data_IF_874202604344
#
_entry.id   IF_874202604344
#
_cell.length_a   1.000
_cell.length_b   1.000
_cell.length_c   1.000
_cell.angle_alpha   90.00
_cell.angle_beta   90.00
_cell.angle_gamma   90.00
#
_symmetry.space_group_name_H-M   'P 1'
#
loop_
_entity.id
_entity.type
_entity.pdbx_description
1 polymer ?
#
# COMPACT_ATOMS: atom_id res chain seq x y z
N UNK A 1 -8.52 -7.02 -4.73
CA UNK A 1 -8.61 -5.66 -4.56
C UNK A 1 -7.46 -5.06 -3.75
N UNK A 2 -6.57 -4.32 -3.26
CA UNK A 2 -6.13 -4.16 -2.58
C UNK A 2 -6.05 -2.30 -1.95
N UNK A 3 -6.76 -1.99 -0.88
CA UNK A 3 -6.55 -0.82 -0.48
C UNK A 3 -5.75 0.17 -0.65
N UNK A 4 -5.92 1.43 -0.91
CA UNK A 4 -4.89 2.04 -1.67
C UNK A 4 -4.29 1.93 -2.80
N UNK A 5 -4.04 0.74 -3.61
CA UNK A 5 -3.43 0.45 -4.46
C UNK A 5 -3.92 0.60 -5.94
N UNK A 6 -3.57 1.57 -6.71
CA UNK A 6 -4.30 1.53 -7.98
C UNK A 6 -3.42 1.29 -9.43
N UNK A 7 -3.98 0.06 -10.25
CA UNK A 7 -2.84 0.21 -11.31
C UNK A 7 -3.38 1.62 -12.18
N UNK A 8 -2.30 1.81 -12.77
CA UNK A 8 -1.84 3.07 -14.13
C UNK A 8 -1.63 2.42 -15.53
N UNK A 9 -2.08 1.94 -16.67
CA UNK A 9 -1.78 1.50 -17.60
C UNK A 9 -0.29 2.76 -18.46
N UNK A 10 0.86 2.53 -18.80
CA UNK A 10 1.55 3.69 -19.38
C UNK A 10 1.72 3.06 -20.56
N UNK A 11 1.53 3.58 -21.58
CA UNK A 11 2.41 3.03 -22.80
C UNK A 11 3.90 2.81 -22.68
N UNK A 12 4.06 1.74 -23.24
CA UNK A 12 5.74 1.28 -23.17
C UNK A 12 6.32 1.63 -21.92
N UNK A 13 6.07 1.67 -21.05
CA UNK A 13 6.98 1.47 -19.59
C UNK A 13 6.63 0.48 -18.91
N UNK A 14 8.02 0.36 -18.76
CA UNK A 14 7.85 -0.96 -17.79
C UNK A 14 7.34 -0.69 -16.17
N UNK A 15 6.77 -2.03 -16.05
CA UNK A 15 5.82 -2.18 -14.79
C UNK A 15 6.51 -1.77 -13.67
N UNK A 16 6.19 -0.77 -13.10
CA UNK A 16 6.96 -0.65 -11.70
C UNK A 16 5.40 -0.34 -10.01
N UNK A 17 6.07 -0.51 -9.23
CA UNK A 17 5.32 -0.28 -7.75
C UNK A 17 5.71 1.28 -7.29
N UNK A 18 4.95 2.40 -7.47
CA UNK A 18 5.07 3.77 -6.58
C UNK A 18 4.91 3.74 -5.67
N UNK A 19 5.52 3.84 -4.59
CA UNK A 19 4.91 4.48 -2.79
C UNK A 19 4.99 5.85 -2.84
N UNK A 20 3.59 6.07 -2.95
CA UNK A 20 3.38 7.53 -2.43
C UNK A 20 3.22 7.78 -1.20
N UNK A 21 3.59 8.76 -0.38
CA UNK A 21 3.27 9.48 0.61
C UNK A 21 1.75 10.06 0.85
N UNK A 22 1.37 10.49 1.93
CA UNK A 22 0.21 10.94 2.12
C UNK A 22 -0.15 12.60 1.18
N UNK A 23 1.03 13.22 1.09
CA UNK A 23 0.86 14.03 0.28
C UNK A 23 1.33 14.11 -1.52
N UNK A 24 1.26 12.41 -2.15
CA UNK A 24 1.67 12.40 -3.21
C UNK A 24 2.80 12.50 -3.45
N UNK A 25 3.72 12.15 -2.91
CA UNK A 25 5.25 12.47 -2.45
C UNK A 25 5.60 11.27 -3.05
N UNK A 26 6.45 11.11 -3.87
CA UNK A 26 7.20 10.02 -4.39
C UNK A 26 8.26 9.26 -3.13
N UNK A 27 8.00 8.18 -2.89
CA UNK A 27 8.97 8.03 -1.41
C UNK A 27 9.63 6.74 -1.87
N UNK A 28 9.27 5.87 -2.94
CA UNK A 28 10.21 4.78 -3.19
C UNK A 28 9.46 4.06 -5.10
N UNK A 29 10.30 3.76 -5.52
CA UNK A 29 9.95 3.18 -6.85
C UNK A 29 10.65 2.25 -7.08
N UNK A 30 9.48 0.66 -6.91
CA UNK A 30 10.34 -0.61 -7.02
C UNK A 30 10.08 -0.87 -8.41
N UNK A 31 11.30 -2.00 -9.37
CA UNK A 31 10.56 -2.52 -10.63
C UNK A 31 9.78 -3.60 -10.51
N UNK A 32 9.23 -4.04 -10.97
CA UNK A 32 8.48 -5.35 -11.39
C UNK A 32 8.37 -6.14 -12.18
N UNK A 33 9.12 -5.74 -13.23
CA UNK A 33 9.42 -6.44 -14.74
C UNK A 33 10.14 -8.44 -14.65
N UNK A 34 11.05 -8.38 -13.46
CA UNK A 34 11.49 -9.34 -13.40
C UNK A 34 10.69 -9.96 -11.95
N UNK A 35 10.00 -9.51 -11.20
CA UNK A 35 8.91 -10.34 -10.49
C UNK A 35 7.93 -11.26 -10.95
N UNK A 36 7.21 -12.12 -10.34
CA UNK A 36 6.01 -12.71 -10.85
C UNK A 36 4.79 -12.55 -9.91
N UNK A 37 3.93 -13.02 -10.31
CA UNK A 37 2.73 -12.45 -9.57
C UNK A 37 2.61 -12.90 -8.40
N UNK A 38 2.87 -13.74 -8.01
CA UNK A 38 3.03 -14.44 -6.42
C UNK A 38 3.94 -13.24 -5.61
N UNK A 39 5.56 -13.33 -6.23
CA UNK A 39 6.21 -11.87 -5.40
C UNK A 39 6.00 -10.58 -5.23
N UNK A 40 5.07 -10.35 -6.14
CA UNK A 40 4.29 -9.30 -6.23
C UNK A 40 3.04 -9.10 -5.62
N UNK A 41 2.47 -9.67 -5.33
CA UNK A 41 1.16 -10.33 -4.07
C UNK A 41 1.95 -10.08 -2.66
N UNK A 42 3.04 -11.05 -2.64
CA UNK A 42 3.93 -10.69 -0.92
C UNK A 42 4.46 -10.00 -0.89
N UNK A 43 4.97 -9.45 -1.99
CA UNK A 43 5.50 -7.47 -1.46
C UNK A 43 4.59 -6.49 -0.97
N UNK A 44 3.09 -6.93 -1.59
CA UNK A 44 2.42 -5.72 -1.27
C UNK A 44 1.79 -6.00 0.11
N UNK A 45 1.75 -7.31 0.43
CA UNK A 45 1.45 -7.55 1.40
C UNK A 45 2.65 -7.29 2.54
N UNK A 46 3.40 -7.58 2.76
CA UNK A 46 4.87 -7.11 2.93
C UNK A 46 4.62 -5.71 3.36
N UNK A 47 4.30 -4.67 2.39
CA UNK A 47 4.36 -3.23 2.29
C UNK A 47 2.96 -3.14 3.43
N UNK A 48 2.18 -4.02 3.96
CA UNK A 48 1.14 -3.66 4.85
C UNK A 48 0.02 -3.25 4.24
N UNK A 49 -0.49 -3.85 2.73
CA UNK A 49 -1.49 -2.77 2.04
C UNK A 49 -2.58 -3.96 2.11
N UNK A 50 -3.95 -3.65 3.06
CA UNK A 50 -4.91 -5.07 3.30
C UNK A 50 -5.70 -5.37 2.03
N UNK A 51 -5.61 -6.39 1.23
CA UNK A 51 -6.79 -7.07 0.61
C UNK A 51 -7.47 -7.52 1.06
N UNK A 52 -8.98 -6.25 0.05
CA UNK A 52 -10.09 -6.63 0.07
C UNK A 52 -10.59 -7.73 -0.80
N UNK A 53 -12.05 -8.79 -0.17
CA UNK A 53 -12.63 -9.87 -0.44
C UNK A 53 -13.04 -9.34 -2.14
N UNK A 54 -13.87 -8.54 -1.88
CA UNK A 54 -14.29 -7.63 -3.13
C UNK A 54 -14.17 -6.41 -3.53
N UNK A 55 -14.24 -5.71 -4.32
CA UNK A 55 -14.10 -3.90 -4.49
C UNK A 55 -14.82 -3.53 -3.80
N UNK A 56 -16.27 -3.75 -4.13
CA UNK A 56 -16.89 -2.71 -3.28
C UNK A 56 -17.20 -3.06 -1.85
N UNK A 57 -16.46 -4.02 -1.20
CA UNK A 57 -15.98 -4.22 0.46
C UNK A 57 -15.76 -3.28 0.99
N UNK A 58 -16.55 -2.71 2.23
CA UNK A 58 -15.84 -1.82 3.11
C UNK A 58 -14.14 -2.13 3.78
N UNK A 59 -13.33 -1.87 4.20
CA UNK A 59 -11.88 -1.54 4.58
C UNK A 59 -12.72 -1.46 6.09
N UNK A 60 -11.68 -2.29 7.22
CA UNK A 60 -12.06 -2.15 8.60
C UNK A 60 -11.06 -1.17 8.56
N UNK A 61 -11.66 -0.82 10.22
CA UNK A 61 -11.43 0.45 11.05
C UNK A 61 -9.84 0.84 11.10
N UNK A 62 -9.08 -0.56 11.48
CA UNK A 62 -7.85 -0.53 11.58
C UNK A 62 -6.68 -0.74 10.52
N UNK A 63 -7.44 -0.90 8.99
CA UNK A 63 -7.07 -0.67 7.90
C UNK A 63 -7.04 0.72 6.80
N UNK A 64 -7.83 1.10 7.55
CA UNK A 64 -8.80 2.22 6.51
C UNK A 64 -7.37 3.39 6.17
N UNK A 65 -6.26 3.10 7.13
CA UNK A 65 -5.07 4.26 6.55
C UNK A 65 -4.06 3.24 6.17
N UNK A 66 -3.88 1.71 6.23
CA UNK A 66 -2.97 0.93 5.63
C UNK A 66 -2.68 1.42 3.95
N UNK A 67 -1.38 1.03 3.84
CA UNK A 67 -0.21 0.75 4.68
C UNK A 67 0.54 2.02 4.96
N UNK A 68 -0.02 2.96 5.29
CA UNK A 68 0.60 4.01 6.20
C UNK A 68 0.07 3.91 7.77
N UNK A 69 0.71 3.77 8.17
CA UNK A 69 0.85 3.90 9.68
C UNK A 69 0.26 5.04 10.50
N UNK A 70 -0.88 4.98 11.03
CA UNK A 70 -1.57 6.39 11.50
C UNK A 70 -0.67 6.86 12.45
N UNK A 71 -0.33 8.26 12.05
CA UNK A 71 0.46 9.39 12.59
C UNK A 71 0.44 8.94 13.78
N UNK A 72 1.43 7.92 14.60
CA UNK A 72 1.56 7.42 15.90
C UNK A 72 1.73 9.54 16.57
N UNK A 73 -0.17 9.77 16.86
CA UNK A 73 -0.17 10.57 18.16
C UNK A 73 0.62 10.56 19.58
N UNK A 74 1.51 11.04 20.18
CA UNK A 74 2.49 11.31 20.81
C UNK A 74 2.36 9.96 21.89
N UNK A 75 3.37 8.96 22.08
CA UNK A 75 3.10 7.60 22.55
C UNK A 75 2.11 7.65 23.54
N UNK A 76 1.47 6.82 23.54
CA UNK A 76 0.09 6.66 25.09
C UNK A 76 0.85 7.60 26.23
N UNK A 77 0.27 8.50 26.55
CA UNK A 77 0.35 8.76 27.94
C UNK A 77 -0.60 7.99 29.05
N UNK A 78 0.38 7.24 29.48
CA UNK A 78 0.26 6.64 30.83
C UNK A 78 1.49 6.67 31.05
N UNK A 79 2.17 7.22 31.97
CA UNK A 79 1.63 7.28 33.56
C UNK A 79 1.23 6.56 33.63
N UNK A 80 1.83 5.91 34.57
CA UNK A 80 2.25 5.09 35.96
C UNK A 80 3.03 4.60 36.59
#
# INVERSE_FOLDING_TARGET
YSHNLVMKHLPGADPELVLLGHRYEELERIPLSEMTREEINELVQELGFYRKAAPDEPVPAEYLRAPARPAEGPMARADL
#
